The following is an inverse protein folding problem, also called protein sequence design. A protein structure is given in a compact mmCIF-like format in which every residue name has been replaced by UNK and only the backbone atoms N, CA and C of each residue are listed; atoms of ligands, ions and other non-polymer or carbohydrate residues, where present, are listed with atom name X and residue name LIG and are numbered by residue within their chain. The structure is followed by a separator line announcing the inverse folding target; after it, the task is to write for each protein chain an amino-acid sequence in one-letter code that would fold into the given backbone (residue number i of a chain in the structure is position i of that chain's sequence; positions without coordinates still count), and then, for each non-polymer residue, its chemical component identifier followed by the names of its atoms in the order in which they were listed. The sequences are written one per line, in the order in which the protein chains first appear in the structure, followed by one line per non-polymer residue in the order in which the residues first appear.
data_IF_819290908844
#
_entry.id   IF_819290908844
#
_cell.length_a   1.000
_cell.length_b   1.000
_cell.length_c   1.000
_cell.angle_alpha   90.00
_cell.angle_beta   90.00
_cell.angle_gamma   90.00
#
_symmetry.space_group_name_H-M   'P 1'
#
loop_
_entity.id
_entity.type
_entity.pdbx_description
1 polymer ?
#
# COMPACT_ATOMS: atom_id res chain seq x y z
N UNK A 1 59.54 44.81 -11.74
CA UNK A 1 60.10 44.98 -10.64
C UNK A 1 60.24 45.76 -10.49
N UNK A 2 59.93 46.80 -9.28
CA UNK A 2 59.42 46.00 -7.40
C UNK A 2 58.15 45.31 -7.09
N UNK A 3 58.42 44.38 -6.48
CA UNK A 3 58.24 43.74 -5.33
C UNK A 3 58.23 44.74 -4.18
N UNK A 4 57.17 44.10 -3.08
CA UNK A 4 57.32 43.95 -1.76
C UNK A 4 56.65 42.76 -1.08
N UNK A 5 56.57 41.37 -0.58
CA UNK A 5 57.85 41.03 0.29
C UNK A 5 58.07 42.00 1.39
N UNK A 6 57.20 40.58 2.42
CA UNK A 6 57.26 40.92 3.68
C UNK A 6 56.78 39.03 4.69
N UNK A 7 57.51 38.24 4.50
CA UNK A 7 56.91 37.28 5.34
C UNK A 7 56.58 37.60 6.87
N UNK A 8 56.70 36.32 7.74
CA UNK A 8 56.92 35.51 8.83
C UNK A 8 56.30 36.65 10.15
N UNK A 9 56.28 36.01 11.29
CA UNK A 9 56.74 34.86 12.09
C UNK A 9 54.92 34.32 12.91
N UNK A 10 55.27 32.98 13.14
CA UNK A 10 53.78 32.76 14.09
C UNK A 10 54.25 32.41 15.24
N UNK A 11 53.48 32.49 16.64
CA UNK A 11 52.29 31.35 16.75
C UNK A 11 51.98 31.51 18.08
N UNK A 12 50.07 31.76 18.18
CA UNK A 12 49.60 30.80 19.69
C UNK A 12 48.42 30.09 19.84
N UNK A 13 48.89 28.91 20.85
CA UNK A 13 47.86 27.66 20.87
C UNK A 13 47.00 27.72 21.34
N UNK A 14 45.87 27.07 20.90
CA UNK A 14 45.13 25.90 21.79
C UNK A 14 43.82 26.70 22.12
N UNK A 15 42.59 26.39 21.56
CA UNK A 15 41.77 26.01 22.69
C UNK A 15 41.05 24.60 21.79
N UNK A 16 41.48 23.19 22.06
CA UNK A 16 40.37 22.44 22.14
C UNK A 16 39.36 21.72 22.92
N UNK A 17 38.44 22.02 22.33
CA UNK A 17 37.11 21.36 23.70
C UNK A 17 35.26 21.36 22.69
N UNK A 18 35.08 20.01 22.55
CA UNK A 18 33.93 19.12 22.85
C UNK A 18 32.81 19.74 21.82
N UNK A 19 32.96 19.21 20.48
CA UNK A 19 31.82 18.75 20.18
C UNK A 19 31.62 17.06 20.19
N UNK A 20 30.37 16.48 20.73
CA UNK A 20 30.53 14.87 20.98
C UNK A 20 30.38 14.56 19.06
N UNK A 21 31.15 13.26 18.50
CA UNK A 21 30.79 13.12 17.59
C UNK A 21 29.40 11.77 17.67
N UNK A 22 28.62 12.37 17.66
CA UNK A 22 27.17 11.46 18.04
C UNK A 22 27.46 10.95 16.00
N UNK A 23 28.27 9.37 15.95
CA UNK A 23 28.16 8.66 14.76
C UNK A 23 26.58 8.15 15.30
N UNK A 24 26.03 8.56 14.07
CA UNK A 24 24.80 8.12 13.69
C UNK A 24 24.50 6.70 13.67
N UNK A 25 24.25 5.66 14.35
CA UNK A 25 24.20 4.27 14.19
C UNK A 25 22.81 4.26 13.05
N UNK A 26 23.45 3.98 11.69
CA UNK A 26 22.30 3.66 10.65
C UNK A 26 21.21 2.88 11.02
N UNK A 27 20.03 3.34 11.01
CA UNK A 27 18.82 2.18 11.34
C UNK A 27 19.17 1.04 10.39
N UNK A 28 18.31 -0.07 11.18
CA UNK A 28 18.26 -1.15 10.65
C UNK A 28 17.10 -1.17 8.94
N UNK A 29 16.77 -0.25 8.97
CA UNK A 29 16.19 0.48 7.42
C UNK A 29 17.01 0.67 6.35
N UNK A 30 18.20 1.64 7.15
CA UNK A 30 18.87 2.22 5.58
C UNK A 30 20.04 1.15 5.54
N UNK A 31 19.91 0.19 6.36
CA UNK A 31 20.80 -1.25 5.93
C UNK A 31 20.48 -2.18 5.43
N UNK A 32 18.80 -2.16 5.31
CA UNK A 32 17.96 -2.90 4.25
C UNK A 32 17.92 -2.29 2.77
N UNK A 33 17.94 -1.18 2.77
CA UNK A 33 17.48 -0.20 1.84
C UNK A 33 19.19 -0.69 0.46
N UNK A 34 20.53 -0.72 1.40
CA UNK A 34 21.84 -0.84 0.53
C UNK A 34 21.51 -2.32 0.11
N UNK A 35 21.00 -2.93 0.64
CA UNK A 35 21.11 -4.69 0.51
C UNK A 35 19.94 -5.35 -0.66
N UNK A 36 18.99 -4.01 -1.15
CA UNK A 36 18.14 -4.44 -2.51
C UNK A 36 18.94 -4.27 -3.74
N UNK A 37 20.32 -3.74 -3.72
CA UNK A 37 20.96 -4.09 -4.68
C UNK A 37 21.16 -5.30 -4.93
N UNK A 38 20.57 -5.78 -5.90
CA UNK A 38 20.97 -7.70 -6.72
C UNK A 38 21.24 -8.64 -6.02
N UNK A 39 20.22 -9.87 -5.49
CA UNK A 39 20.82 -10.85 -4.54
C UNK A 39 21.96 -11.60 -5.60
N UNK A 40 22.37 -12.43 -4.33
CA UNK A 40 23.90 -12.98 -4.87
C UNK A 40 23.14 -13.99 -5.39
N UNK A 41 23.81 -14.79 -6.29
CA UNK A 41 23.70 -16.19 -7.08
C UNK A 41 23.36 -17.45 -6.51
N UNK A 42 23.94 -17.24 -5.40
CA UNK A 42 23.77 -18.79 -4.20
C UNK A 42 22.53 -18.36 -3.28
N UNK A 43 21.92 -17.16 -3.17
CA UNK A 43 20.56 -17.13 -2.74
C UNK A 43 19.11 -17.72 -3.60
N UNK A 44 19.43 -17.36 -5.08
CA UNK A 44 18.51 -17.43 -6.40
C UNK A 44 18.28 -18.98 -6.20
N UNK A 45 19.83 -20.03 -5.75
CA UNK A 45 19.51 -21.61 -5.93
C UNK A 45 18.68 -22.24 -4.62
N UNK A 46 19.01 -21.24 -3.75
CA UNK A 46 18.05 -22.27 -2.42
C UNK A 46 16.61 -21.50 -2.26
N UNK A 47 16.48 -20.54 -3.02
CA UNK A 47 14.82 -20.22 -3.50
C UNK A 47 14.49 -21.25 -4.11
N UNK A 48 15.29 -21.67 -5.36
CA UNK A 48 14.27 -22.88 -6.53
C UNK A 48 14.17 -24.00 -5.75
N UNK A 49 15.07 -24.04 -4.92
CA UNK A 49 14.82 -25.66 -4.28
C UNK A 49 13.66 -25.52 -3.30
N UNK A 50 13.63 -24.58 -2.66
CA UNK A 50 12.61 -24.68 -1.52
C UNK A 50 11.18 -24.41 -2.37
N UNK A 51 11.45 -23.72 -3.57
CA UNK A 51 10.13 -23.77 -4.14
C UNK A 51 9.97 -25.36 -5.07
N UNK A 52 10.34 -26.03 -5.32
CA UNK A 52 10.01 -27.20 -6.01
C UNK A 52 9.60 -28.23 -5.13
N UNK A 53 9.74 -28.26 -3.53
CA UNK A 53 9.53 -29.24 -2.24
C UNK A 53 7.96 -28.72 -2.01
N UNK A 54 7.56 -27.24 -2.44
CA UNK A 54 6.42 -26.81 -2.14
C UNK A 54 5.22 -27.01 -3.05
N UNK A 55 5.81 -26.77 -4.19
CA UNK A 55 4.53 -27.52 -5.50
C UNK A 55 4.66 -28.63 -4.98
N UNK A 56 4.87 -29.65 -4.36
CA UNK A 56 4.50 -31.17 -4.26
C UNK A 56 3.57 -31.58 -3.87
N UNK A 57 3.77 -30.52 -2.63
CA UNK A 57 2.45 -30.58 -1.51
C UNK A 57 1.37 -29.78 -1.79
N UNK A 58 1.50 -29.39 -2.91
CA UNK A 58 -0.64 -28.35 -2.98
C UNK A 58 -1.41 -29.55 -4.18
N UNK A 59 -0.30 -30.79 -5.02
CA UNK A 59 -0.86 -31.58 -6.32
C UNK A 59 -1.67 -32.31 -5.06
N UNK A 60 -1.29 -32.65 -3.79
CA UNK A 60 -2.14 -33.90 -3.32
C UNK A 60 -3.32 -33.38 -2.71
N UNK A 61 -4.27 -32.35 -2.33
CA UNK A 61 -4.96 -31.64 -1.42
C UNK A 61 -6.21 -31.36 -2.43
N UNK A 62 -6.02 -31.03 -3.83
CA UNK A 62 -6.26 -30.45 -5.00
C UNK A 62 -7.35 -31.35 -5.47
N UNK A 63 -6.92 -33.19 -5.31
CA UNK A 63 -7.82 -34.28 -5.50
C UNK A 63 -8.96 -34.66 -4.23
N UNK A 64 -8.79 -34.39 -3.79
CA UNK A 64 -9.97 -34.41 -2.49
C UNK A 64 -11.32 -33.72 -2.61
N UNK A 65 -11.04 -32.47 -3.15
CA UNK A 65 -12.29 -31.32 -2.70
C UNK A 65 -13.25 -31.45 -4.07
N UNK A 66 -12.44 -32.71 -4.94
CA UNK A 66 -14.16 -32.86 -6.08
C UNK A 66 -14.75 -34.18 -6.05
N UNK A 67 -14.78 -34.47 -5.12
CA UNK A 67 -15.42 -35.56 -5.15
C UNK A 67 -17.09 -35.64 -4.00
N UNK A 68 -17.21 -33.96 -3.88
CA UNK A 68 -18.34 -34.20 -2.82
C UNK A 68 -19.24 -33.09 -3.05
N UNK A 69 -19.73 -32.97 -4.00
CA UNK A 69 -20.31 -32.18 -4.67
C UNK A 69 -21.35 -33.22 -6.30
N UNK A 70 -22.09 -34.12 -6.01
CA UNK A 70 -23.10 -35.07 -6.66
C UNK A 70 -23.78 -35.55 -5.78
N UNK A 71 -24.97 -35.09 -5.49
CA UNK A 71 -26.36 -35.57 -4.75
C UNK A 71 -27.10 -34.59 -5.51
N UNK A 72 -28.66 -35.22 -6.25
CA UNK A 72 -29.65 -34.54 -6.81
C UNK A 72 -30.72 -34.45 -4.97
N UNK A 73 -31.38 -33.47 -5.17
CA UNK A 73 -32.67 -33.11 -4.49
C UNK A 73 -33.63 -33.48 -4.80
N UNK A 74 -34.50 -34.43 -4.33
CA UNK A 74 -35.89 -34.94 -5.03
C UNK A 74 -36.91 -34.20 -4.75
N UNK A 75 -37.61 -33.65 -5.43
CA UNK A 75 -39.00 -32.87 -4.96
C UNK A 75 -40.04 -33.40 -4.50
N UNK A 76 -40.70 -33.43 -3.26
CA UNK A 76 -41.23 -33.77 -3.26
C UNK A 76 -42.88 -32.73 -2.71
N UNK A 77 -43.95 -33.19 -3.25
CA UNK A 77 -44.96 -32.03 -3.37
C UNK A 77 -46.33 -32.73 -2.37
N UNK A 78 -47.15 -31.56 -2.44
CA UNK A 78 -48.38 -31.61 -1.90
C UNK A 78 -48.41 -31.23 -0.93
N UNK A 79 -49.73 -30.22 -0.09
CA UNK A 79 -50.83 -30.38 0.49
C UNK A 79 -51.32 -29.10 0.46
N UNK A 80 -52.79 -29.37 0.01
CA UNK A 80 -54.11 -28.35 -0.14
C UNK A 80 -54.43 -27.44 1.12
N UNK A 81 -54.66 -26.30 1.56
CA UNK A 81 -55.41 -25.58 2.88
C UNK A 81 -55.94 -24.70 2.56
N UNK A 82 -57.15 -24.38 2.21
CA UNK A 82 -57.97 -23.26 1.96
C UNK A 82 -58.20 -22.71 3.16
N UNK A 83 -57.55 -21.54 3.96
CA UNK A 83 -58.11 -20.77 5.45
C UNK A 83 -58.30 -19.37 4.97
N UNK A 84 -59.82 -19.05 4.93
CA UNK A 84 -60.02 -17.69 4.85
C UNK A 84 -59.71 -17.19 5.82
N UNK A 85 -58.91 -16.24 6.16
CA UNK A 85 -58.66 -14.98 7.00
C UNK A 85 -59.16 -13.64 6.62
N UNK A 86 -60.22 -13.08 7.11
CA UNK A 86 -60.33 -11.55 7.05
C UNK A 86 -59.43 -10.37 8.27
N UNK A 87 -58.50 -10.02 7.25
CA UNK A 87 -58.18 -8.92 8.13
C UNK A 87 -56.89 -7.97 7.67
N UNK A 88 -56.79 -7.61 6.58
CA UNK A 88 -55.84 -5.99 6.20
C UNK A 88 -55.29 -5.64 7.17
N UNK A 89 -54.71 -5.55 8.43
CA UNK A 89 -54.10 -4.39 8.89
C UNK A 89 -52.60 -3.97 8.25
N UNK A 90 -52.79 -2.86 7.54
CA UNK A 90 -51.69 -2.19 7.23
C UNK A 90 -50.53 -2.04 8.04
N UNK A 91 -49.54 -3.40 7.62
CA UNK A 91 -48.16 -3.00 8.60
C UNK A 91 -47.65 -1.94 7.70
N UNK A 92 -47.63 -0.48 8.32
CA UNK A 92 -47.00 -0.04 7.61
C UNK A 92 -45.57 -0.13 8.41
N UNK A 93 -44.49 -0.63 7.16
CA UNK A 93 -42.79 -0.78 7.69
C UNK A 93 -42.74 -0.14 7.63
N UNK A 94 -42.47 0.94 9.26
CA UNK A 94 -41.41 1.57 9.35
C UNK A 94 -40.09 1.31 9.17
N UNK A 95 -39.34 2.15 7.60
CA UNK A 95 -38.29 1.67 7.46
C UNK A 95 -37.34 2.72 8.26
N UNK A 96 -37.04 1.83 9.40
CA UNK A 96 -35.95 2.75 10.58
C UNK A 96 -34.65 2.94 9.54
N UNK A 97 -34.75 3.82 9.16
CA UNK A 97 -33.27 3.85 8.76
C UNK A 97 -32.02 4.02 9.52
N UNK A 98 -31.18 2.75 9.70
CA UNK A 98 -30.36 2.03 10.62
C UNK A 98 -29.46 3.02 10.14
N UNK A 99 -28.76 4.19 11.04
CA UNK A 99 -27.86 4.82 10.78
C UNK A 99 -26.59 3.84 10.37
N UNK A 100 -25.77 4.37 9.63
CA UNK A 100 -24.76 3.36 9.60
C UNK A 100 -23.45 3.73 10.36
N UNK A 101 -23.05 2.75 10.74
CA UNK A 101 -22.04 3.03 11.84
C UNK A 101 -20.84 4.15 11.28
N UNK A 102 -20.79 5.15 12.43
CA UNK A 102 -19.77 6.46 12.33
C UNK A 102 -18.60 5.53 11.66
N UNK A 103 -17.89 6.24 10.30
CA UNK A 103 -16.29 5.05 10.19
C UNK A 103 -15.11 5.87 10.86
N UNK A 104 -14.29 5.60 11.14
CA UNK A 104 -12.96 6.37 12.06
C UNK A 104 -11.95 6.14 11.06
N UNK A 105 -10.73 6.89 11.60
CA UNK A 105 -9.74 7.12 10.45
C UNK A 105 -8.64 6.89 11.70
N UNK A 106 -7.89 6.17 11.94
CA UNK A 106 -6.96 5.92 13.22
C UNK A 106 -5.26 6.42 13.19
N UNK A 107 -5.15 5.91 11.53
CA UNK A 107 -3.89 6.15 11.73
C UNK A 107 -3.31 7.41 10.50
N UNK A 108 -4.52 7.37 9.38
CA UNK A 108 -4.39 8.86 8.20
C UNK A 108 -6.22 9.01 8.19
N UNK A 109 -5.85 10.48 9.05
CA UNK A 109 -6.67 11.55 9.14
C UNK A 109 -7.11 12.04 8.02
N UNK A 110 -8.74 11.60 8.04
CA UNK A 110 -9.45 11.90 7.08
C UNK A 110 -9.66 11.30 5.66
N UNK A 111 -8.41 9.88 5.46
CA UNK A 111 -8.94 9.37 4.43
C UNK A 111 -8.84 8.34 5.12
N UNK A 112 -9.39 7.04 4.04
CA UNK A 112 -9.62 5.78 4.20
C UNK A 112 -10.18 5.24 5.30
N UNK A 113 -11.75 6.03 5.39
CA UNK A 113 -12.59 5.93 6.85
C UNK A 113 -12.61 4.00 6.82
N UNK A 114 -12.32 3.35 7.88
CA UNK A 114 -13.22 2.06 8.23
C UNK A 114 -13.96 1.71 8.95
N UNK A 115 -14.70 0.61 9.02
CA UNK A 115 -15.56 0.28 10.45
C UNK A 115 -15.25 -0.13 11.32
N UNK A 116 -15.30 -0.32 12.47
CA UNK A 116 -14.78 -1.24 13.70
C UNK A 116 -15.35 -2.66 13.58
N UNK A 117 -14.22 -3.56 13.76
CA UNK A 117 -15.40 -4.84 13.39
C UNK A 117 -14.72 -6.08 14.87
N UNK A 118 -15.05 -5.11 16.00
CA UNK A 118 -14.75 -6.08 16.89
C UNK A 118 -15.16 -7.47 17.32
N UNK A 119 -13.66 -8.25 17.24
CA UNK A 119 -14.18 -9.58 17.26
C UNK A 119 -14.73 -10.37 15.70
N UNK A 120 -14.27 -10.35 14.70
CA UNK A 120 -13.51 -10.04 13.16
C UNK A 120 -12.91 -11.92 13.28
N UNK A 121 -13.24 -12.80 12.59
CA UNK A 121 -13.14 -14.43 12.91
C UNK A 121 -10.98 -14.01 12.32
N UNK A 122 -11.03 -13.09 11.20
CA UNK A 122 -9.59 -12.89 10.76
C UNK A 122 -9.01 -11.03 10.89
N UNK A 123 -8.15 -11.55 11.94
CA UNK A 123 -7.31 -10.06 11.77
C UNK A 123 -5.52 -10.15 11.52
N UNK A 124 -4.91 -9.50 11.23
CA UNK A 124 -3.71 -9.35 11.18
C UNK A 124 -3.17 -9.24 12.74
N UNK A 125 -2.03 -10.05 12.40
CA UNK A 125 -1.07 -10.28 13.42
C UNK A 125 -0.60 -9.01 14.05
N UNK A 126 -0.15 -8.43 15.34
CA UNK A 126 0.12 -6.81 15.53
C UNK A 126 1.36 -7.39 15.83
N UNK A 127 2.26 -8.79 16.30
CA UNK A 127 3.03 -9.40 15.47
C UNK A 127 4.52 -9.50 14.59
N UNK A 128 3.38 -9.65 13.62
CA UNK A 128 4.14 -10.11 12.21
C UNK A 128 4.20 -9.12 11.28
N UNK A 129 5.63 -8.92 10.72
CA UNK A 129 5.67 -8.12 9.51
C UNK A 129 4.97 -8.59 8.25
N UNK A 130 4.07 -7.13 7.83
CA UNK A 130 2.71 -6.98 6.93
C UNK A 130 3.38 -6.59 5.17
N UNK A 131 4.25 -7.51 4.71
CA UNK A 131 4.45 -7.04 3.15
C UNK A 131 3.84 -7.27 1.92
N UNK A 132 3.25 -6.00 1.70
CA UNK A 132 2.07 -5.67 1.01
C UNK A 132 2.28 -4.57 -0.11
N UNK A 133 2.39 -5.23 -1.55
CA UNK A 133 2.43 -4.47 -2.57
C UNK A 133 0.66 -4.14 -3.15
N UNK A 134 0.42 -2.76 -3.45
CA UNK A 134 -0.74 -2.26 -4.06
C UNK A 134 -0.16 -2.10 -5.46
N UNK A 135 -1.09 -2.68 -6.32
CA UNK A 135 -1.22 -2.50 -7.61
C UNK A 135 -1.93 -1.34 -7.87
N UNK A 136 -1.95 0.23 -8.15
CA UNK A 136 -2.80 0.93 -7.95
C UNK A 136 -2.78 1.15 -9.94
N UNK A 137 -3.78 1.16 -10.45
CA UNK A 137 -3.72 1.37 -11.87
C UNK A 137 -4.70 1.76 -12.53
N UNK A 138 -6.20 2.13 -12.00
CA UNK A 138 -7.46 2.67 -12.05
C UNK A 138 -7.28 4.56 -11.45
N UNK A 139 -7.83 5.15 -12.91
CA UNK A 139 -8.00 6.78 -12.95
C UNK A 139 -9.45 7.23 -12.01
N UNK A 140 -9.62 5.87 -11.82
CA UNK A 140 -11.40 6.72 -10.42
C UNK A 140 -10.90 7.32 -9.43
N UNK A 141 -11.97 8.20 -9.78
CA UNK A 141 -11.91 9.27 -7.76
C UNK A 141 -13.19 9.11 -7.23
N UNK A 142 -12.78 9.42 -5.86
CA UNK A 142 -13.82 9.81 -5.01
C UNK A 142 -14.39 10.90 -5.27
N UNK A 143 -15.12 11.13 -4.53
CA UNK A 143 -16.51 12.33 -4.64
C UNK A 143 -15.23 13.64 -4.42
N UNK A 144 -14.54 13.93 -3.29
CA UNK A 144 -13.65 14.54 -3.22
C UNK A 144 -12.67 15.37 -4.49
N UNK A 145 -12.65 14.16 -5.34
CA UNK A 145 -11.79 14.17 -6.62
C UNK A 145 -10.13 13.43 -6.27
N UNK A 146 -10.15 12.62 -4.94
CA UNK A 146 -8.85 11.97 -4.66
C UNK A 146 -9.06 10.66 -5.34
N UNK A 147 -7.54 9.56 -6.14
CA UNK A 147 -8.05 8.71 -6.68
C UNK A 147 -8.09 7.55 -5.56
N UNK A 148 -9.08 7.07 -6.16
CA UNK A 148 -10.08 6.02 -5.32
C UNK A 148 -9.04 4.71 -4.69
N UNK A 149 -8.27 4.23 -5.57
CA UNK A 149 -7.40 3.58 -5.20
C UNK A 149 -6.17 3.59 -4.38
N UNK A 150 -5.66 4.70 -4.53
CA UNK A 150 -4.99 5.51 -3.37
C UNK A 150 -5.78 5.74 -1.79
N UNK A 151 -6.86 5.84 -1.86
CA UNK A 151 -7.60 6.28 -0.93
C UNK A 151 -8.15 5.26 0.11
N UNK A 152 -7.96 3.73 -0.73
CA UNK A 152 -8.49 2.51 -0.32
C UNK A 152 -7.02 2.15 -0.23
N UNK A 153 -5.60 2.34 -0.46
CA UNK A 153 -4.51 2.31 0.43
C UNK A 153 -4.35 2.59 1.78
N UNK A 154 -4.65 4.25 1.67
CA UNK A 154 -4.54 4.76 3.06
C UNK A 154 -5.80 3.95 3.93
N UNK A 155 -6.97 3.79 3.20
CA UNK A 155 -8.43 2.38 4.12
C UNK A 155 -7.17 1.13 4.61
N UNK A 156 -6.85 0.79 3.79
CA UNK A 156 -5.84 -0.63 4.14
C UNK A 156 -4.39 -0.25 5.85
N UNK A 157 -4.27 1.03 5.27
CA UNK A 157 -2.62 1.52 6.61
C UNK A 157 -3.98 1.68 7.72
N UNK A 158 -5.63 2.06 7.76
CA UNK A 158 -6.22 2.35 8.84
C UNK A 158 -6.64 1.21 9.89
N UNK A 159 -7.02 -0.43 8.34
CA UNK A 159 -7.59 -1.38 8.84
C UNK A 159 -6.03 -1.90 9.86
N UNK A 160 -5.09 -2.07 9.07
CA UNK A 160 -4.15 -2.51 9.77
C UNK A 160 -3.87 -1.96 11.36
N UNK A 161 -3.60 -0.15 11.30
CA UNK A 161 -3.36 0.26 12.65
C UNK A 161 -4.35 -0.13 13.40
N UNK A 162 -5.68 -0.04 13.19
CA UNK A 162 -6.72 -0.59 14.00
C UNK A 162 -6.57 -1.98 14.78
N UNK A 163 -6.19 -2.83 13.77
CA UNK A 163 -5.57 -3.82 14.49
C UNK A 163 -4.18 -3.94 15.14
N UNK A 164 -3.78 -3.16 15.77
CA UNK A 164 -2.39 -2.75 16.74
C UNK A 164 -1.08 -2.83 15.69
N UNK A 165 -1.20 -3.19 14.34
CA UNK A 165 0.29 -3.61 13.34
C UNK A 165 0.71 -1.96 13.66
N UNK A 166 1.68 -2.00 14.15
CA UNK A 166 2.95 -0.91 14.46
C UNK A 166 3.02 -0.50 12.86
N UNK A 167 4.18 0.95 12.85
CA UNK A 167 4.63 1.59 11.42
C UNK A 167 5.61 0.63 10.91
N UNK A 168 5.93 0.21 12.33
CA UNK A 168 7.81 -0.58 11.36
C UNK A 168 7.35 -2.18 11.09
N UNK A 169 5.92 -2.69 11.24
CA UNK A 169 5.42 -3.54 11.26
C UNK A 169 4.38 -3.70 9.81
N UNK A 170 4.35 -2.61 9.35
CA UNK A 170 3.85 -2.55 7.56
C UNK A 170 4.23 -2.05 7.00
N UNK A 171 5.25 -3.05 6.18
CA UNK A 171 6.29 -2.68 4.86
C UNK A 171 5.25 -2.94 3.81
N UNK A 172 4.85 -1.48 3.30
CA UNK A 172 3.72 -1.05 2.43
C UNK A 172 4.41 -0.30 1.10
N UNK A 173 4.20 -1.29 -0.02
CA UNK A 173 4.95 -0.44 -1.01
C UNK A 173 3.71 -0.43 -2.35
N UNK A 174 3.06 1.27 -2.39
CA UNK A 174 2.25 1.22 -3.66
C UNK A 174 3.34 1.57 -5.00
N UNK A 175 2.77 0.34 -5.87
CA UNK A 175 2.93 0.69 -7.60
C UNK A 175 2.03 1.67 -8.47
N UNK A 176 2.31 2.55 -9.00
CA UNK A 176 1.03 3.50 -9.81
C UNK A 176 1.60 2.84 -10.82
N UNK A 177 0.32 2.87 -11.65
CA UNK A 177 0.62 2.66 -13.55
C UNK A 177 -0.42 2.58 -13.99
N UNK A 178 -1.04 2.55 -15.30
CA UNK A 178 -1.85 2.91 -16.33
C UNK A 178 -2.51 4.28 -15.64
N UNK A 179 -3.85 4.17 -15.89
CA UNK A 179 -4.49 5.58 -15.81
C UNK A 179 -4.57 6.46 -14.27
N UNK A 180 -3.56 5.64 -13.72
CA UNK A 180 -3.81 6.26 -12.38
C UNK A 180 -2.42 7.19 -12.28
N UNK A 181 -1.66 7.06 -12.87
CA UNK A 181 -0.54 7.61 -13.70
C UNK A 181 -0.27 9.03 -13.24
N UNK A 182 -1.41 10.05 -13.58
CA UNK A 182 -0.79 11.38 -13.36
C UNK A 182 -1.59 11.65 -12.13
N UNK A 183 -1.94 11.20 -10.79
CA UNK A 183 -2.60 11.28 -9.82
C UNK A 183 -1.34 11.07 -8.99
N UNK A 184 -0.12 10.90 -9.25
CA UNK A 184 0.99 10.94 -8.37
C UNK A 184 2.12 12.24 -8.71
N UNK A 185 1.54 13.05 -9.68
CA UNK A 185 1.99 14.35 -10.12
C UNK A 185 2.25 15.24 -8.81
N UNK A 186 3.06 16.42 -9.22
CA UNK A 186 3.28 17.34 -8.28
C UNK A 186 1.92 18.34 -8.95
N UNK A 187 1.95 19.40 -7.94
CA UNK A 187 0.61 20.18 -8.24
C UNK A 187 1.25 21.39 -9.79
N UNK A 188 2.65 21.95 -9.40
CA UNK A 188 2.73 22.87 -10.94
C UNK A 188 2.50 21.70 -12.30
N UNK A 189 3.02 20.32 -12.32
CA UNK A 189 3.08 19.75 -13.77
C UNK A 189 0.93 19.26 -12.96
N UNK A 190 0.26 18.85 -12.36
CA UNK A 190 -1.06 18.69 -12.86
C UNK A 190 -1.53 20.08 -13.69
N UNK A 191 -1.04 20.90 -12.80
CA UNK A 191 -1.78 22.19 -13.35
C UNK A 191 -1.36 22.86 -14.52
N UNK A 192 -0.21 22.24 -14.91
CA UNK A 192 -0.35 22.40 -16.34
C UNK A 192 -0.60 21.15 -17.70
N UNK A 193 -0.68 20.15 -17.42
CA UNK A 193 -1.43 19.10 -17.78
C UNK A 193 -2.92 19.26 -18.15
N UNK A 194 -3.64 19.42 -16.51
CA UNK A 194 -4.73 19.34 -16.73
C UNK A 194 -5.83 20.95 -16.48
N UNK A 195 -5.18 22.02 -16.28
CA UNK A 195 -5.64 23.02 -15.52
C UNK A 195 -5.86 23.07 -14.00
N UNK A 196 -5.81 21.98 -13.23
CA UNK A 196 -6.77 21.92 -12.08
C UNK A 196 -5.01 21.60 -10.83
N UNK A 197 -5.21 21.78 -9.45
CA UNK A 197 -4.39 21.80 -8.67
C UNK A 197 -4.43 19.97 -8.19
N UNK A 198 -3.53 19.43 -7.86
CA UNK A 198 -3.60 17.85 -7.94
C UNK A 198 -4.15 17.42 -6.21
N UNK A 199 -5.54 16.67 -6.82
CA UNK A 199 -6.08 16.68 -5.39
C UNK A 199 -5.19 15.35 -4.71
N UNK A 200 -4.29 15.02 -4.84
CA UNK A 200 -3.97 14.11 -4.08
C UNK A 200 -2.81 13.56 -3.52
N UNK A 201 -2.48 15.21 -3.06
CA UNK A 201 -1.31 15.70 -2.76
C UNK A 201 -1.14 15.57 -1.15
N UNK A 202 -2.60 15.66 -0.45
CA UNK A 202 -2.45 15.53 1.34
C UNK A 202 -2.46 13.77 1.37
N UNK A 203 -3.69 13.05 0.58
CA UNK A 203 -3.51 11.56 0.50
C UNK A 203 -1.79 11.21 0.64
N UNK A 204 -1.06 11.36 -0.77
CA UNK A 204 0.29 10.86 -0.78
C UNK A 204 0.87 11.26 0.00
N UNK A 205 1.33 12.49 0.78
CA UNK A 205 1.89 13.18 1.94
C UNK A 205 1.70 12.19 3.31
N UNK A 206 0.17 12.12 3.33
CA UNK A 206 -0.10 11.26 4.60
C UNK A 206 0.16 10.03 4.82
N UNK A 207 0.08 8.93 3.60
CA UNK A 207 0.43 7.68 3.21
C UNK A 207 2.09 7.42 3.32
N UNK A 208 3.06 8.66 2.92
CA UNK A 208 4.41 8.35 2.99
C UNK A 208 4.92 8.58 4.52
N UNK A 209 3.77 9.54 5.67
CA UNK A 209 4.23 10.15 6.48
C UNK A 209 4.01 8.51 6.78
N UNK A 210 2.64 7.81 7.34
CA UNK A 210 2.46 6.59 7.62
C UNK A 210 3.33 5.89 7.28
N UNK A 211 4.64 5.68 6.48
CA UNK A 211 5.55 5.35 6.15
C UNK A 211 5.60 3.99 4.82
N UNK A 212 4.24 4.41 4.47
CA UNK A 212 3.95 4.08 2.89
C UNK A 212 4.93 4.27 1.83
N UNK A 213 5.54 3.43 1.11
CA UNK A 213 6.59 4.08 0.12
C UNK A 213 5.17 4.24 -1.46
N UNK A 214 5.87 4.94 -1.98
CA UNK A 214 4.60 5.25 -3.45
C UNK A 214 5.76 5.64 -4.55
N UNK A 215 6.26 4.50 -5.77
CA UNK A 215 6.80 4.49 -7.46
C UNK A 215 5.85 4.28 -8.38
N UNK A 216 6.15 5.15 -9.07
CA UNK A 216 5.63 4.94 -10.73
C UNK A 216 5.98 3.85 -11.54
N UNK A 217 5.46 3.38 -12.45
CA UNK A 217 6.29 2.50 -13.28
C UNK A 217 6.46 3.95 -14.31
N UNK A 218 7.92 3.59 -14.64
CA UNK A 218 8.17 4.50 -15.58
C UNK A 218 7.90 4.28 -17.44
N UNK A 219 7.49 3.32 -17.47
CA UNK A 219 6.86 2.94 -19.00
C UNK A 219 5.23 3.63 -18.78
N UNK A 220 4.98 3.47 -17.63
CA UNK A 220 3.07 4.27 -17.79
C UNK A 220 3.18 5.36 -17.95
N UNK A 221 4.61 5.76 -17.06
CA UNK A 221 4.86 7.45 -16.83
C UNK A 221 5.14 8.58 -18.83
N UNK A 222 5.94 7.64 -19.21
CA UNK A 222 6.30 7.49 -20.09
C UNK A 222 5.10 7.94 -21.34
N UNK A 223 4.50 7.03 -21.13
CA UNK A 223 3.01 6.76 -22.23
C UNK A 223 1.93 7.88 -21.94
N UNK A 224 2.33 8.51 -20.76
CA UNK A 224 1.56 9.34 -20.10
C UNK A 224 2.44 11.17 -20.41
N UNK A 225 3.36 11.30 -20.86
CA UNK A 225 3.98 12.64 -20.68
C UNK A 225 4.44 12.53 -19.51
N UNK A 226 4.56 11.83 -18.47
CA UNK A 226 5.05 12.16 -17.07
C UNK A 226 6.76 12.10 -16.85
N UNK A 227 7.74 12.41 -16.19
CA UNK A 227 9.00 12.42 -16.10
C UNK A 227 9.59 12.52 -14.86
N UNK A 228 10.08 12.13 -14.11
CA UNK A 228 10.71 12.28 -12.59
C UNK A 228 10.39 13.33 -11.86
N UNK A 229 10.59 14.38 -12.80
CA UNK A 229 10.77 16.00 -12.41
C UNK A 229 9.31 16.74 -11.98
N UNK A 230 8.53 16.11 -12.67
CA UNK A 230 6.77 15.99 -12.62
C UNK A 230 6.22 15.44 -11.41
N UNK A 231 6.51 14.51 -10.91
CA UNK A 231 6.62 13.67 -9.20
C UNK A 231 5.85 14.68 -8.20
N UNK A 232 5.20 14.02 -7.44
CA UNK A 232 4.77 14.42 -6.01
C UNK A 232 5.77 14.39 -5.37
N UNK A 233 6.54 15.37 -4.20
CA UNK A 233 7.61 15.15 -3.31
C UNK A 233 8.06 13.54 -2.93
N UNK A 234 8.86 12.77 -2.88
CA UNK A 234 8.81 11.41 -2.13
C UNK A 234 8.61 10.60 -2.98
N UNK A 235 7.51 10.31 -4.20
CA UNK A 235 7.36 9.76 -5.35
C UNK A 235 8.77 9.23 -5.64
N UNK A 236 9.07 7.88 -5.92
CA UNK A 236 10.11 7.65 -6.65
C UNK A 236 9.69 6.73 -8.28
N UNK A 237 10.41 6.32 -9.14
CA UNK A 237 10.54 5.86 -10.49
C UNK A 237 10.87 4.32 -10.31
N UNK A 238 10.35 3.38 -10.90
CA UNK A 238 10.80 1.92 -10.50
C UNK A 238 10.59 1.95 -12.54
N UNK A 239 11.56 0.93 -12.60
CA UNK A 239 11.69 0.25 -14.29
C UNK A 239 9.94 -0.06 -15.19
N UNK A 240 9.42 -0.81 -14.10
CA UNK A 240 7.88 -1.11 -14.78
C UNK A 240 7.11 -1.62 -13.58
N UNK A 241 6.17 -1.84 -13.59
CA UNK A 241 4.61 -2.48 -12.87
C UNK A 241 4.74 -4.07 -13.21
N UNK A 242 5.55 -3.97 -14.30
CA UNK A 242 5.41 -5.13 -14.87
C UNK A 242 6.79 -6.19 -14.47
N UNK A 243 7.91 -5.51 -14.16
CA UNK A 243 9.06 -6.00 -13.21
C UNK A 243 8.69 -5.67 -11.68
N UNK A 244 8.96 -4.81 -11.19
CA UNK A 244 9.01 -4.43 -9.73
C UNK A 244 7.81 -5.21 -9.13
N UNK A 245 6.73 -5.57 -9.62
CA UNK A 245 5.45 -6.60 -8.69
C UNK A 245 6.09 -7.64 -8.43
N UNK A 246 6.70 -8.40 -9.84
CA UNK A 246 7.35 -9.90 -9.31
C UNK A 246 7.88 -9.78 -8.57
N UNK A 247 9.13 -8.85 -8.64
CA UNK A 247 10.43 -8.95 -8.28
C UNK A 247 9.90 -8.66 -6.40
N UNK A 248 9.03 -7.58 -5.86
CA UNK A 248 8.59 -7.54 -4.57
C UNK A 248 7.60 -8.85 -4.31
N UNK A 249 6.64 -9.84 -4.87
CA UNK A 249 6.56 -10.78 -4.67
C UNK A 249 7.14 -12.08 -4.70
N UNK A 250 8.43 -12.11 -5.54
CA UNK A 250 9.47 -13.26 -4.83
C UNK A 250 10.22 -13.08 -3.39
N UNK A 251 10.34 -11.60 -3.39
CA UNK A 251 11.11 -10.83 -2.06
C UNK A 251 9.77 -11.44 -1.37
N UNK A 252 8.83 -12.03 -0.94
CA UNK A 252 7.31 -12.23 -0.13
C UNK A 252 6.44 -11.30 0.23
N UNK A 253 6.52 -10.24 -0.67
CA UNK A 253 5.25 -9.23 -0.50
C UNK A 253 4.01 -9.98 -1.35
N UNK A 254 2.87 -9.87 -0.63
CA UNK A 254 1.24 -9.81 -1.25
C UNK A 254 0.89 -9.02 -2.20
N UNK A 255 0.61 -9.51 -3.31
CA UNK A 255 0.12 -8.61 -4.54
C UNK A 255 -1.28 -7.94 -3.65
N UNK A 256 -1.65 -6.96 -3.94
CA UNK A 256 -2.94 -6.16 -3.76
C UNK A 256 -3.69 -5.61 -4.89
N UNK A 257 -3.92 -6.51 -5.86
CA UNK A 257 -4.56 -5.49 -7.02
C UNK A 257 -5.30 -4.54 -6.87
N UNK A 258 -5.61 -3.58 -7.33
CA UNK A 258 -6.07 -2.32 -7.31
C UNK A 258 -6.83 -1.45 -8.57
#
# INVERSE_FOLDING_TARGET
MPMAEGASTAPCKKAAGLIADIRATPSVRALRIASLTQPDGREAASARLFWRKHQSKKKTIMAAVAAQFTKPVLSLGLALGLAMVPGLASAQSETGSASQPEGVTPVIEGFGRIVDAPGATLQPSAEELHQIVFSVSSDKTMPDGANANLWRTARAVNVYGLAGVEQENRDFIVIVHGGATEAIMSDEASRAANGEANPNLELIAALQDAGVQIMVCSQAAASHGVDETMLAPGVQMTLSALSAIPVLQSQGYSLMPM
#
